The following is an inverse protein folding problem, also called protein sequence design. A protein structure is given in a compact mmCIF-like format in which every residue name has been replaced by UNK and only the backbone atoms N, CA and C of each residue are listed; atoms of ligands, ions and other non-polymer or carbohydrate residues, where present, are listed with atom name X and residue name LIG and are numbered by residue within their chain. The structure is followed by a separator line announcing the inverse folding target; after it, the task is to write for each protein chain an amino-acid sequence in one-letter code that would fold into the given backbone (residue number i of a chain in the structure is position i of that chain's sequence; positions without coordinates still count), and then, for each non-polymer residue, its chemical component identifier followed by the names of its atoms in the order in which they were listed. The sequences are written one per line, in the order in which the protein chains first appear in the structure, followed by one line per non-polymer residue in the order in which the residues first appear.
data_IF_565562222903
#
_entry.id   IF_565562222903
#
_cell.length_a   1.000
_cell.length_b   1.000
_cell.length_c   1.000
_cell.angle_alpha   90.00
_cell.angle_beta   90.00
_cell.angle_gamma   90.00
#
_symmetry.space_group_name_H-M   'P 1'
#
loop_
_entity.id
_entity.type
_entity.pdbx_description
1 polymer ?
#
# COMPACT_ATOMS: atom_id res chain seq x y z
N UNK A 1 -43.83 -42.04 -9.17
CA UNK A 1 -43.04 -42.15 -8.10
C UNK A 1 -41.77 -43.48 -8.46
N UNK A 2 -41.54 -43.98 -9.28
CA UNK A 2 -39.99 -44.71 -9.77
C UNK A 2 -39.06 -43.93 -10.33
N UNK A 3 -39.44 -42.53 -10.87
CA UNK A 3 -38.42 -41.46 -11.30
C UNK A 3 -37.36 -40.51 -10.55
N UNK A 4 -38.44 -40.64 -9.39
CA UNK A 4 -37.75 -39.85 -8.54
C UNK A 4 -36.85 -40.70 -7.45
N UNK A 5 -37.14 -41.99 -7.15
CA UNK A 5 -36.57 -43.27 -6.31
C UNK A 5 -35.21 -43.46 -7.40
N UNK A 6 -35.08 -43.71 -8.45
CA UNK A 6 -34.07 -43.62 -9.56
C UNK A 6 -33.49 -42.86 -9.32
N UNK A 7 -33.79 -41.18 -9.65
CA UNK A 7 -32.65 -40.14 -9.49
C UNK A 7 -31.90 -40.17 -8.06
N UNK A 8 -32.50 -40.42 -7.31
CA UNK A 8 -32.26 -40.57 -5.73
C UNK A 8 -30.89 -41.90 -5.16
N UNK A 9 -31.80 -42.69 -5.96
CA UNK A 9 -30.20 -43.90 -5.79
C UNK A 9 -28.59 -43.19 -6.99
N UNK A 10 -29.24 -42.81 -7.74
CA UNK A 10 -28.07 -42.69 -8.88
C UNK A 10 -26.94 -41.27 -7.91
N UNK A 11 -28.16 -40.60 -7.42
CA UNK A 11 -27.60 -39.26 -6.26
C UNK A 11 -26.41 -39.73 -5.49
N UNK A 12 -27.39 -40.80 -4.58
CA UNK A 12 -26.46 -41.39 -3.69
C UNK A 12 -25.27 -42.54 -4.07
N UNK A 13 -25.17 -43.32 -4.93
CA UNK A 13 -24.11 -43.55 -5.47
C UNK A 13 -23.69 -42.90 -6.43
N UNK A 14 -23.32 -42.02 -7.08
CA UNK A 14 -22.05 -40.42 -6.88
C UNK A 14 -21.42 -40.10 -6.27
N UNK A 15 -22.10 -40.14 -4.97
CA UNK A 15 -21.35 -39.58 -3.80
C UNK A 15 -19.95 -40.40 -3.61
N UNK A 16 -18.62 -39.67 -2.94
CA UNK A 16 -17.35 -40.71 -2.83
C UNK A 16 -17.87 -41.64 -1.49
N UNK A 17 -17.48 -42.88 -1.34
CA UNK A 17 -17.65 -43.50 -0.14
C UNK A 17 -16.60 -43.33 1.19
N UNK A 18 -16.22 -42.12 0.96
CA UNK A 18 -15.09 -41.05 1.71
C UNK A 18 -16.13 -40.29 2.94
N UNK A 19 -17.09 -40.02 1.57
CA UNK A 19 -18.13 -38.94 2.26
C UNK A 19 -18.74 -39.92 3.38
N UNK A 20 -19.59 -41.01 2.82
CA UNK A 20 -20.35 -41.88 3.67
C UNK A 20 -19.47 -42.51 4.84
N UNK A 21 -18.10 -42.66 4.96
CA UNK A 21 -17.57 -42.83 6.08
C UNK A 21 -17.05 -41.81 6.89
N UNK A 22 -16.77 -40.36 6.41
CA UNK A 22 -17.17 -39.30 7.18
C UNK A 22 -18.54 -38.53 7.96
N UNK A 23 -19.20 -38.99 6.65
CA UNK A 23 -20.89 -38.89 7.48
C UNK A 23 -21.30 -39.83 8.85
N UNK A 24 -20.37 -40.83 8.56
CA UNK A 24 -20.46 -42.17 9.49
C UNK A 24 -20.18 -41.67 10.95
N UNK A 25 -18.64 -41.55 10.40
CA UNK A 25 -17.51 -40.97 11.66
C UNK A 25 -18.39 -39.96 12.29
N UNK A 26 -19.12 -38.94 11.92
CA UNK A 26 -19.87 -37.56 12.74
C UNK A 26 -20.93 -38.16 13.26
N UNK A 27 -22.03 -39.04 12.85
CA UNK A 27 -23.30 -39.37 13.13
C UNK A 27 -22.74 -40.21 14.29
N UNK A 28 -21.86 -41.49 14.16
CA UNK A 28 -21.25 -42.11 15.29
C UNK A 28 -20.61 -41.27 16.81
N UNK A 29 -19.74 -40.28 15.89
CA UNK A 29 -19.12 -39.07 17.39
C UNK A 29 -19.65 -38.36 18.27
N UNK A 30 -20.95 -37.78 17.24
CA UNK A 30 -21.84 -36.92 18.18
C UNK A 30 -22.62 -37.98 18.64
N UNK A 31 -23.09 -39.10 18.56
CA UNK A 31 -24.14 -40.52 19.73
C UNK A 31 -22.85 -40.37 20.75
N UNK A 32 -21.86 -40.25 20.49
CA UNK A 32 -20.46 -40.88 21.20
C UNK A 32 -20.05 -39.36 22.52
N UNK A 33 -20.63 -38.35 21.96
CA UNK A 33 -20.08 -37.12 22.76
C UNK A 33 -21.55 -36.88 23.43
N UNK A 34 -22.20 -37.11 23.01
CA UNK A 34 -24.04 -37.08 24.04
C UNK A 34 -23.66 -38.00 24.84
N UNK A 35 -23.78 -39.57 24.64
CA UNK A 35 -23.37 -40.42 25.50
C UNK A 35 -22.55 -40.22 26.37
N UNK A 36 -21.16 -39.77 26.51
CA UNK A 36 -20.09 -39.35 27.52
C UNK A 36 -20.83 -38.51 28.22
N UNK A 37 -21.17 -37.32 27.61
CA UNK A 37 -22.14 -35.93 28.11
C UNK A 37 -23.03 -36.71 29.12
N UNK A 38 -24.01 -37.47 29.14
CA UNK A 38 -24.79 -38.12 30.20
C UNK A 38 -24.17 -39.07 30.92
N UNK A 39 -23.03 -39.78 30.75
CA UNK A 39 -22.47 -40.95 31.60
C UNK A 39 -21.50 -39.82 32.75
N UNK A 40 -20.67 -39.14 32.12
CA UNK A 40 -20.10 -37.89 32.96
C UNK A 40 -20.70 -37.65 33.87
N UNK A 41 -21.95 -36.52 33.29
CA UNK A 41 -22.81 -35.72 34.58
C UNK A 41 -23.18 -37.19 35.70
N UNK A 42 -23.25 -38.63 35.43
CA UNK A 42 -23.93 -39.28 36.15
C UNK A 42 -22.67 -40.18 37.21
N UNK A 43 -21.42 -40.31 36.44
CA UNK A 43 -20.55 -40.42 37.20
C UNK A 43 -19.87 -39.52 38.15
N UNK A 44 -20.18 -37.91 38.04
CA UNK A 44 -19.18 -37.22 38.81
C UNK A 44 -20.47 -36.89 39.73
N UNK A 45 -21.79 -37.36 39.51
CA UNK A 45 -22.67 -37.18 40.72
C UNK A 45 -22.64 -38.35 41.62
N UNK A 46 -22.39 -39.50 41.19
CA UNK A 46 -21.78 -40.76 41.88
C UNK A 46 -20.46 -40.58 42.26
N UNK A 47 -19.50 -40.15 42.15
CA UNK A 47 -18.12 -39.47 42.73
C UNK A 47 -18.18 -38.68 43.77
N UNK A 48 -19.22 -37.90 43.94
CA UNK A 48 -19.32 -37.19 45.27
C UNK A 48 -18.80 -35.90 44.77
N UNK A 49 -18.51 -35.43 43.62
CA UNK A 49 -17.98 -33.82 43.28
C UNK A 49 -18.77 -32.92 43.61
N UNK A 50 -20.12 -32.64 43.66
CA UNK A 50 -20.76 -31.83 44.18
C UNK A 50 -20.63 -31.60 45.77
N UNK A 51 -20.23 -32.51 46.83
CA UNK A 51 -20.13 -32.55 47.98
C UNK A 51 -18.84 -31.60 47.91
N UNK A 52 -17.59 -31.73 47.02
CA UNK A 52 -16.08 -31.71 47.39
C UNK A 52 -16.34 -30.27 47.10
N UNK A 53 -17.30 -29.69 45.70
CA UNK A 53 -17.16 -28.19 45.68
C UNK A 53 -17.85 -27.32 46.14
N UNK A 54 -19.03 -28.07 47.29
CA UNK A 54 -20.17 -27.40 47.79
C UNK A 54 -18.88 -26.55 49.12
N UNK A 55 -19.58 -24.88 49.25
CA UNK A 55 -19.46 -23.60 49.52
C UNK A 55 -17.75 -23.22 49.06
N UNK A 56 -17.04 -23.66 48.12
CA UNK A 56 -16.48 -22.95 47.01
C UNK A 56 -16.77 -21.69 46.60
N UNK A 57 -15.64 -21.03 46.26
CA UNK A 57 -16.02 -19.97 45.20
C UNK A 57 -16.75 -19.85 43.86
N UNK A 58 -16.11 -21.06 43.25
CA UNK A 58 -16.46 -22.04 41.97
C UNK A 58 -18.06 -21.95 42.03
N UNK A 59 -18.35 -22.75 42.81
CA UNK A 59 -19.98 -23.12 42.94
C UNK A 59 -20.69 -21.81 43.22
N UNK A 60 -20.26 -20.99 43.85
CA UNK A 60 -21.14 -19.78 43.84
C UNK A 60 -21.57 -18.80 42.39
N UNK A 61 -20.31 -18.63 42.00
CA UNK A 61 -20.03 -17.72 40.67
C UNK A 61 -20.64 -19.48 39.71
N UNK A 62 -20.48 -20.66 39.84
CA UNK A 62 -22.05 -21.72 38.64
C UNK A 62 -23.04 -21.35 39.22
N UNK A 63 -24.00 -20.98 40.42
CA UNK A 63 -24.81 -20.50 40.60
C UNK A 63 -25.61 -19.73 39.75
N UNK A 64 -24.77 -18.05 39.74
CA UNK A 64 -24.92 -17.22 39.47
C UNK A 64 -25.28 -17.13 37.89
N UNK A 65 -25.04 -17.98 37.67
CA UNK A 65 -25.22 -18.52 35.64
C UNK A 65 -26.52 -19.61 35.50
N UNK A 66 -27.00 -19.87 36.78
CA UNK A 66 -28.17 -20.93 36.71
C UNK A 66 -27.77 -22.25 36.68
N UNK A 67 -26.72 -22.60 36.69
CA UNK A 67 -25.83 -23.89 36.66
C UNK A 67 -25.54 -24.67 37.40
N UNK A 68 -24.57 -25.81 37.18
CA UNK A 68 -23.53 -26.74 38.55
C UNK A 68 -22.23 -27.08 37.68
N UNK A 69 -21.43 -27.15 38.60
CA UNK A 69 -20.05 -27.30 38.03
C UNK A 69 -19.77 -28.62 37.63
N UNK A 70 -21.37 -29.53 37.75
CA UNK A 70 -20.97 -31.15 37.73
C UNK A 70 -21.98 -31.11 35.76
N UNK A 71 -21.98 -29.55 35.98
CA UNK A 71 -23.09 -29.99 34.17
C UNK A 71 -22.05 -29.04 33.56
N UNK A 72 -21.63 -28.13 34.20
CA UNK A 72 -20.82 -27.23 33.18
C UNK A 72 -19.77 -28.13 33.04
N UNK A 73 -18.75 -29.12 33.39
CA UNK A 73 -17.33 -30.18 33.38
C UNK A 73 -18.16 -31.33 32.05
N UNK A 74 -19.60 -31.52 33.04
CA UNK A 74 -19.80 -32.66 31.49
C UNK A 74 -20.65 -31.89 30.52
N UNK A 75 -20.80 -30.60 30.02
CA UNK A 75 -20.75 -29.97 29.09
C UNK A 75 -19.72 -29.51 28.10
N UNK A 76 -18.55 -29.39 28.81
CA UNK A 76 -17.30 -29.38 28.37
C UNK A 76 -16.94 -30.16 27.32
N UNK A 77 -16.96 -31.61 28.53
CA UNK A 77 -16.41 -32.78 27.95
C UNK A 77 -17.26 -32.92 26.61
N UNK A 78 -18.51 -33.23 26.25
CA UNK A 78 -19.46 -33.65 25.53
C UNK A 78 -19.17 -32.46 24.64
N UNK A 79 -18.73 -30.98 24.57
CA UNK A 79 -18.19 -30.17 23.49
C UNK A 79 -16.84 -30.55 22.86
N UNK A 80 -15.86 -31.06 24.20
CA UNK A 80 -14.61 -31.44 23.22
C UNK A 80 -14.91 -32.46 22.90
N UNK A 81 -15.25 -33.51 22.91
CA UNK A 81 -15.76 -35.07 22.23
C UNK A 81 -15.95 -34.78 20.81
N UNK A 82 -17.40 -33.41 20.87
CA UNK A 82 -17.74 -33.04 19.52
C UNK A 82 -17.08 -32.44 18.73
N UNK A 83 -15.91 -31.87 19.12
CA UNK A 83 -15.25 -30.57 18.29
C UNK A 83 -13.92 -31.97 17.86
N UNK A 84 -13.58 -32.77 18.30
CA UNK A 84 -12.42 -34.44 18.12
C UNK A 84 -13.06 -34.12 17.39
N UNK A 85 -14.66 -35.16 17.13
CA UNK A 85 -15.43 -35.33 16.06
C UNK A 85 -15.08 -35.23 14.83
N UNK A 86 -15.68 -33.82 15.06
CA UNK A 86 -15.93 -33.17 13.48
C UNK A 86 -14.25 -33.29 12.83
N UNK A 87 -13.58 -32.61 14.06
CA UNK A 87 -11.89 -32.67 13.21
C UNK A 87 -11.91 -34.32 12.15
N UNK A 88 -11.91 -35.15 13.12
CA UNK A 88 -11.49 -36.33 12.77
C UNK A 88 -12.90 -36.86 11.37
N UNK A 89 -13.70 -36.54 11.27
CA UNK A 89 -14.61 -36.46 10.28
C UNK A 89 -14.21 -36.05 9.20
N UNK A 90 -14.17 -34.64 9.53
CA UNK A 90 -13.45 -33.62 7.97
C UNK A 90 -11.29 -34.39 7.52
N UNK A 91 -11.11 -34.86 8.47
CA UNK A 91 -10.17 -36.15 8.56
C UNK A 91 -10.09 -37.40 7.56
N UNK A 92 -11.36 -37.86 7.74
CA UNK A 92 -11.67 -38.79 7.07
C UNK A 92 -12.60 -38.69 5.67
N UNK A 93 -13.15 -37.14 5.88
CA UNK A 93 -13.44 -37.04 4.01
C UNK A 93 -12.92 -37.00 3.27
N UNK A 94 -10.98 -36.73 3.67
CA UNK A 94 -10.08 -36.63 3.03
C UNK A 94 -10.24 -35.14 2.33
N UNK A 95 -10.63 -34.59 3.43
CA UNK A 95 -10.74 -32.94 2.71
C UNK A 95 -9.61 -32.07 3.35
N UNK A 96 -8.79 -32.32 2.41
CA UNK A 96 -7.20 -31.87 2.46
C UNK A 96 -6.99 -29.95 2.92
N UNK A 97 -7.97 -29.45 3.16
CA UNK A 97 -8.18 -28.16 3.45
C UNK A 97 -7.30 -28.07 4.81
N UNK A 98 -6.76 -28.46 5.22
CA UNK A 98 -5.62 -28.29 6.31
C UNK A 98 -4.09 -28.51 5.78
N UNK A 99 -4.08 -29.30 4.95
CA UNK A 99 -2.75 -29.83 4.23
C UNK A 99 -2.86 -28.11 3.33
N UNK A 100 -4.10 -27.88 2.34
CA UNK A 100 -3.51 -26.64 1.43
C UNK A 100 -3.44 -25.76 2.04
N UNK A 101 -4.27 -24.92 3.30
CA UNK A 101 -3.84 -24.05 4.41
C UNK A 101 -2.55 -23.89 5.27
N UNK A 102 -1.89 -25.18 5.74
CA UNK A 102 -0.67 -25.26 6.41
C UNK A 102 0.30 -25.11 5.34
N UNK A 103 0.28 -25.18 3.79
CA UNK A 103 1.52 -25.19 3.01
C UNK A 103 0.80 -23.96 2.25
N UNK A 104 -0.36 -23.30 2.37
CA UNK A 104 -0.92 -21.99 1.92
C UNK A 104 0.38 -20.78 3.03
N UNK A 105 0.05 -21.07 3.66
CA UNK A 105 0.59 -20.45 4.90
C UNK A 105 2.14 -20.74 5.33
N UNK A 106 2.94 -21.97 4.92
CA UNK A 106 4.33 -22.35 4.84
C UNK A 106 5.11 -21.16 3.14
N UNK A 107 4.35 -20.86 2.69
CA UNK A 107 4.77 -20.16 1.32
C UNK A 107 4.45 -19.03 1.11
N UNK A 108 3.48 -18.39 2.32
CA UNK A 108 3.20 -17.14 2.77
C UNK A 108 4.39 -16.79 3.51
N UNK A 109 5.02 -17.19 4.73
CA UNK A 109 5.65 -16.79 5.37
C UNK A 109 7.25 -15.77 4.87
N UNK A 110 7.66 -16.95 4.22
CA UNK A 110 8.98 -15.99 3.51
C UNK A 110 8.96 -15.26 2.97
N UNK A 111 8.11 -15.35 2.13
CA UNK A 111 7.20 -13.83 1.24
C UNK A 111 7.22 -12.89 2.21
N UNK A 112 6.21 -12.69 3.08
CA UNK A 112 5.96 -11.53 4.16
C UNK A 112 7.31 -11.23 4.55
N UNK A 113 8.20 -12.02 5.08
CA UNK A 113 9.43 -12.03 6.06
C UNK A 113 10.33 -11.39 4.79
N UNK A 114 10.65 -11.64 3.68
CA UNK A 114 11.23 -11.07 2.70
C UNK A 114 11.06 -9.31 2.50
N UNK A 115 9.27 -9.35 2.45
CA UNK A 115 8.64 -8.08 2.13
C UNK A 115 9.11 -7.14 3.11
N UNK A 116 8.88 -7.52 4.49
CA UNK A 116 9.49 -6.18 5.73
C UNK A 116 10.93 -6.39 5.68
N UNK A 117 11.38 -7.25 5.08
CA UNK A 117 13.03 -6.73 5.15
C UNK A 117 13.18 -5.95 4.07
N UNK A 118 12.80 -5.66 2.75
CA UNK A 118 12.82 -4.66 1.82
C UNK A 118 12.24 -3.82 2.28
N UNK A 119 11.11 -3.65 3.18
CA UNK A 119 10.61 -2.40 3.90
C UNK A 119 11.55 -2.16 4.50
N UNK A 120 12.07 -2.51 5.62
CA UNK A 120 13.14 -1.97 6.65
C UNK A 120 14.45 -0.90 5.63
N UNK A 121 14.89 -2.03 4.73
CA UNK A 121 16.12 -1.34 3.82
C UNK A 121 15.68 -0.54 3.23
N UNK A 122 14.23 -0.42 2.77
CA UNK A 122 13.88 0.97 1.68
C UNK A 122 14.11 2.00 2.54
N UNK A 123 13.30 1.91 3.87
CA UNK A 123 12.98 3.02 5.28
C UNK A 123 14.74 3.48 5.22
N UNK A 124 15.51 2.55 5.02
CA UNK A 124 16.93 2.99 6.16
C UNK A 124 17.65 3.72 5.13
N UNK A 125 17.27 3.26 3.36
CA UNK A 125 18.11 3.52 2.29
C UNK A 125 17.46 5.26 2.13
N UNK A 126 16.25 5.28 2.07
CA UNK A 126 15.40 6.36 2.57
C UNK A 126 16.06 7.44 2.98
N UNK A 127 15.82 7.18 4.23
CA UNK A 127 16.36 8.09 5.30
C UNK A 127 18.06 8.74 4.79
N UNK A 128 19.04 7.43 4.81
CA UNK A 128 20.24 7.63 4.54
C UNK A 128 20.38 9.10 3.24
N UNK A 129 19.60 8.77 2.47
CA UNK A 129 19.53 9.24 1.12
C UNK A 129 18.85 10.59 1.34
N UNK A 130 18.05 11.04 2.11
CA UNK A 130 17.09 12.61 2.69
C UNK A 130 18.50 12.75 3.14
N UNK A 131 19.38 12.64 4.19
CA UNK A 131 20.64 13.18 4.84
C UNK A 131 21.35 13.72 4.42
N UNK A 132 22.03 12.67 3.21
CA UNK A 132 23.17 12.98 1.85
C UNK A 132 22.08 13.97 1.12
N UNK A 133 21.45 13.62 0.94
CA UNK A 133 20.92 15.19 0.03
C UNK A 133 20.70 16.73 0.28
N UNK A 134 20.36 16.51 2.32
CA UNK A 134 19.93 17.50 3.05
C UNK A 134 21.20 18.32 2.90
N UNK A 135 22.67 16.98 3.26
CA UNK A 135 24.13 17.95 3.32
C UNK A 135 24.61 18.27 2.49
N UNK A 136 24.46 18.04 0.90
CA UNK A 136 24.40 18.69 -0.32
C UNK A 136 23.65 19.88 -0.41
N UNK A 137 22.97 20.26 -0.09
CA UNK A 137 22.00 21.48 -0.55
C UNK A 137 22.22 22.14 1.00
N UNK A 138 23.10 22.00 1.86
CA UNK A 138 22.98 22.86 2.87
C UNK A 138 23.72 24.08 2.44
N UNK A 139 24.70 24.32 1.43
CA UNK A 139 25.20 25.47 1.18
C UNK A 139 24.67 26.67 0.09
N UNK A 140 23.14 25.75 0.32
CA UNK A 140 22.54 26.55 -0.69
C UNK A 140 21.46 27.63 0.12
N UNK A 141 21.42 28.60 0.30
CA UNK A 141 20.37 29.65 0.85
C UNK A 141 18.90 29.84 -0.17
N UNK A 142 18.43 28.73 0.04
CA UNK A 142 17.20 28.84 -1.02
C UNK A 142 16.35 27.59 0.31
N UNK A 143 15.16 28.95 0.16
CA UNK A 143 14.23 27.77 1.48
C UNK A 143 13.48 26.82 0.55
N UNK A 144 13.34 27.44 -0.78
CA UNK A 144 12.45 26.33 -1.83
C UNK A 144 13.09 24.69 -1.90
N UNK A 145 13.96 24.50 -1.60
CA UNK A 145 15.19 23.78 -1.42
C UNK A 145 14.86 22.32 -0.65
N UNK A 146 14.21 23.15 0.22
CA UNK A 146 13.59 22.30 1.64
C UNK A 146 13.15 20.81 1.07
N UNK A 147 11.57 20.85 0.37
CA UNK A 147 11.05 20.29 -0.14
C UNK A 147 11.63 18.97 -0.94
N UNK A 148 12.99 18.94 -1.29
CA UNK A 148 13.78 17.89 -1.88
C UNK A 148 14.43 16.90 -0.79
N UNK A 149 14.76 16.96 0.08
CA UNK A 149 15.55 15.77 0.40
C UNK A 149 14.01 15.02 1.07
N UNK A 150 13.06 15.02 1.71
CA UNK A 150 11.80 14.41 1.92
C UNK A 150 11.18 13.97 0.70
N UNK A 151 11.49 14.50 -0.39
CA UNK A 151 11.04 14.05 -1.67
C UNK A 151 11.68 12.78 -2.35
N UNK A 152 12.65 13.21 -1.85
CA UNK A 152 14.17 11.69 -2.25
C UNK A 152 13.74 10.42 -1.55
N UNK A 153 13.65 10.70 0.08
CA UNK A 153 13.06 9.38 0.98
C UNK A 153 11.92 9.21 0.46
N UNK A 154 10.73 9.56 0.55
CA UNK A 154 8.74 9.07 0.04
C UNK A 154 9.51 8.34 -1.12
N UNK A 155 10.66 8.84 -2.18
CA UNK A 155 10.10 8.33 -3.55
C UNK A 155 11.03 7.21 -3.79
N UNK A 156 12.29 6.95 -2.58
CA UNK A 156 13.09 5.47 -2.22
C UNK A 156 11.98 4.26 -1.15
N UNK A 157 10.80 5.05 -0.16
CA UNK A 157 10.26 4.54 0.49
C UNK A 157 9.13 3.48 -0.42
N UNK A 158 8.69 4.45 -1.39
CA UNK A 158 7.68 4.35 -1.78
C UNK A 158 7.64 3.08 -3.34
N UNK A 159 9.02 3.31 -3.70
CA UNK A 159 9.39 2.14 -4.51
C UNK A 159 9.60 0.71 -3.66
N UNK A 160 10.04 0.79 -2.53
CA UNK A 160 10.31 0.01 -1.55
C UNK A 160 8.97 -0.58 -0.96
N UNK A 161 8.34 0.08 -1.25
CA UNK A 161 6.62 -0.39 -0.66
C UNK A 161 5.97 -1.33 -2.17
N UNK A 162 6.14 -0.76 -3.27
CA UNK A 162 6.09 -1.44 -4.43
C UNK A 162 6.61 -2.81 -4.28
N UNK A 163 7.88 -2.87 -4.26
CA UNK A 163 8.60 -4.28 -4.33
C UNK A 163 7.94 -5.54 -3.21
N UNK A 164 7.79 -4.88 -1.48
CA UNK A 164 6.96 -5.92 -0.99
C UNK A 164 5.99 -5.92 -0.67
N UNK A 165 4.79 -5.21 -1.97
CA UNK A 165 3.88 -5.43 -2.14
C UNK A 165 3.95 -6.89 -3.38
N UNK A 166 4.81 -6.60 -3.94
CA UNK A 166 4.64 -7.60 -5.10
C UNK A 166 5.43 -8.75 -5.09
N UNK A 167 6.46 -9.09 -3.71
CA UNK A 167 6.61 -10.14 -2.89
C UNK A 167 5.22 -10.71 -1.85
N UNK A 168 3.88 -10.13 -1.73
CA UNK A 168 3.25 -10.59 -0.68
C UNK A 168 2.29 -11.51 -1.70
N UNK A 169 2.61 -10.59 -3.20
CA UNK A 169 1.37 -11.64 -4.35
C UNK A 169 0.42 -10.41 -4.53
N UNK A 170 0.22 -8.92 -4.16
CA UNK A 170 -0.49 -8.00 -4.76
C UNK A 170 0.21 -7.35 -5.83
N UNK A 171 -1.21 -7.29 -6.85
CA UNK A 171 -1.02 -6.50 -8.40
C UNK A 171 -0.58 -5.45 -8.43
N UNK A 172 0.95 -4.83 -8.36
CA UNK A 172 1.49 -3.38 -8.42
C UNK A 172 1.21 -2.64 -9.51
N UNK A 173 1.35 -3.24 -10.93
CA UNK A 173 1.19 -2.61 -12.16
C UNK A 173 0.46 -1.59 -11.97
N UNK A 174 -1.16 -1.78 -11.83
CA UNK A 174 -1.66 -0.59 -11.68
C UNK A 174 -1.46 0.74 -10.73
N UNK A 175 -0.42 0.42 -9.46
CA UNK A 175 0.60 1.53 -8.79
C UNK A 175 1.74 1.84 -9.80
N UNK A 176 2.12 1.49 -10.39
CA UNK A 176 3.42 1.50 -11.39
C UNK A 176 2.81 2.31 -12.76
N UNK A 177 1.80 2.28 -13.18
CA UNK A 177 0.90 2.93 -14.02
C UNK A 177 0.75 4.55 -13.57
N UNK A 178 0.12 4.40 -12.25
CA UNK A 178 -0.39 5.45 -11.91
C UNK A 178 0.49 6.57 -11.91
N UNK A 179 1.98 6.63 -10.65
CA UNK A 179 3.25 6.20 -10.58
C UNK A 179 3.65 7.26 -11.93
N UNK A 180 3.83 6.31 -12.98
CA UNK A 180 4.28 6.84 -14.05
C UNK A 180 3.26 8.31 -14.62
N UNK A 181 1.94 8.36 -14.52
CA UNK A 181 0.93 9.22 -15.06
C UNK A 181 1.59 10.38 -14.22
N UNK A 182 1.44 10.16 -13.14
CA UNK A 182 1.32 11.21 -12.47
C UNK A 182 3.42 11.53 -12.51
N UNK A 183 4.33 11.46 -12.46
CA UNK A 183 5.49 11.84 -13.08
C UNK A 183 5.67 12.29 -14.44
N UNK A 184 5.05 12.00 -15.57
CA UNK A 184 4.92 12.44 -16.79
C UNK A 184 4.14 13.93 -16.38
N UNK A 185 3.11 13.95 -16.12
CA UNK A 185 1.95 15.24 -15.66
C UNK A 185 3.14 16.19 -14.82
N UNK A 186 3.96 16.31 -13.85
CA UNK A 186 4.87 16.25 -13.01
C UNK A 186 6.04 17.44 -14.24
N UNK A 187 6.49 16.77 -14.76
CA UNK A 187 7.32 16.89 -16.08
C UNK A 187 7.18 18.19 -16.83
N UNK A 188 5.50 17.50 -17.43
CA UNK A 188 5.15 18.57 -18.65
C UNK A 188 4.70 19.50 -18.31
N UNK A 189 4.13 20.26 -16.80
CA UNK A 189 3.55 20.55 -15.63
C UNK A 189 5.05 21.84 -15.53
N UNK A 190 6.20 21.33 -15.65
CA UNK A 190 6.88 22.06 -14.75
C UNK A 190 8.12 22.62 -16.17
N UNK A 191 7.96 21.35 -17.32
CA UNK A 191 8.38 21.95 -18.84
C UNK A 191 7.09 23.27 -19.21
N UNK A 192 6.06 23.17 -19.11
CA UNK A 192 5.42 24.31 -19.60
C UNK A 192 5.29 25.43 -19.06
N UNK A 193 5.60 25.40 -17.73
CA UNK A 193 5.48 26.33 -16.22
C UNK A 193 7.09 27.15 -16.64
N UNK A 194 8.26 26.84 -17.08
CA UNK A 194 9.59 27.24 -17.29
C UNK A 194 9.49 27.52 -18.69
N UNK A 195 9.02 27.45 -19.23
CA UNK A 195 9.05 27.39 -21.09
C UNK A 195 9.55 28.85 -21.54
N UNK A 196 8.57 29.75 -20.96
CA UNK A 196 9.54 31.13 -21.45
C UNK A 196 10.85 31.65 -20.33
N UNK A 197 10.73 31.21 -19.53
CA UNK A 197 11.72 31.27 -18.55
C UNK A 197 13.57 31.05 -19.33
N UNK A 198 13.22 29.61 -19.94
CA UNK A 198 14.34 28.94 -21.11
C UNK A 198 14.40 29.70 -22.52
N UNK A 199 13.33 29.89 -23.34
CA UNK A 199 13.16 30.78 -23.90
C UNK A 199 14.01 32.26 -24.35
N UNK A 200 13.75 32.52 -22.75
CA UNK A 200 14.22 33.67 -22.77
C UNK A 200 16.10 33.68 -22.49
N UNK A 201 16.47 33.16 -21.97
CA UNK A 201 18.09 32.56 -21.53
C UNK A 201 18.39 31.94 -22.76
N UNK A 202 17.61 31.75 -23.80
CA UNK A 202 18.23 30.99 -25.17
C UNK A 202 18.47 32.09 -25.78
N UNK A 203 17.59 33.02 -25.99
CA UNK A 203 17.52 34.72 -26.72
C UNK A 203 18.93 35.50 -26.27
N UNK A 204 18.90 35.41 -24.95
CA UNK A 204 19.81 36.07 -24.35
C UNK A 204 21.32 35.42 -24.38
N UNK A 205 21.35 34.25 -24.71
CA UNK A 205 22.83 33.80 -25.10
C UNK A 205 23.17 34.19 -26.50
N UNK A 206 21.83 34.02 -27.32
CA UNK A 206 22.46 34.61 -28.77
C UNK A 206 22.52 36.05 -28.58
N UNK A 207 22.28 37.03 -28.19
CA UNK A 207 21.80 38.39 -27.77
C UNK A 207 23.41 38.31 -27.52
N UNK A 208 23.92 38.20 -26.66
CA UNK A 208 25.24 38.26 -25.98
C UNK A 208 26.79 37.80 -26.79
N UNK A 209 26.19 37.07 -27.38
CA UNK A 209 27.49 36.30 -28.70
C UNK A 209 27.75 36.68 -29.79
N UNK A 210 26.05 37.55 -30.32
CA UNK A 210 26.01 37.88 -31.84
C UNK A 210 26.15 39.32 -31.54
N UNK A 211 25.58 40.02 -30.28
CA UNK A 211 25.20 41.58 -30.09
C UNK A 211 24.82 42.19 -31.44
N UNK A 212 23.74 41.77 -31.75
CA UNK A 212 22.87 42.51 -33.22
C UNK A 212 23.11 44.28 -32.84
N UNK A 213 23.14 44.58 -31.66
CA UNK A 213 22.55 45.46 -31.17
C UNK A 213 23.48 45.67 -29.99
N UNK A 214 23.70 46.87 -29.53
CA UNK A 214 25.10 46.85 -28.28
C UNK A 214 24.25 48.37 -27.03
N UNK A 215 24.83 48.15 -26.15
CA UNK A 215 24.54 49.00 -24.85
C UNK A 215 24.72 50.73 -25.65
N UNK A 216 24.10 51.67 -25.44
CA UNK A 216 24.10 52.96 -25.86
C UNK A 216 23.25 53.05 -27.59
N UNK A 217 22.78 51.88 -28.49
CA UNK A 217 21.76 52.15 -29.27
C UNK A 217 20.28 52.71 -28.97
N UNK A 218 20.04 53.25 -29.85
CA UNK A 218 18.56 53.84 -29.94
C UNK A 218 17.50 52.41 -31.00
N UNK A 219 16.99 51.85 -30.02
CA UNK A 219 16.50 50.91 -30.52
C UNK A 219 14.55 50.98 -30.19
N UNK A 220 13.76 50.44 -30.88
CA UNK A 220 12.29 49.76 -30.93
C UNK A 220 11.93 48.36 -31.03
N UNK A 221 11.35 47.52 -29.54
CA UNK A 221 11.17 46.57 -29.24
C UNK A 221 9.71 46.11 -28.41
N UNK A 222 9.06 45.34 -29.22
CA UNK A 222 7.57 45.33 -28.69
C UNK A 222 6.65 46.35 -28.09
N UNK A 223 6.92 47.05 -29.10
CA UNK A 223 6.17 48.77 -28.95
C UNK A 223 6.93 49.57 -28.27
N UNK A 224 7.85 49.60 -27.25
CA UNK A 224 8.37 50.61 -26.72
C UNK A 224 10.00 51.49 -27.73
N UNK A 225 9.95 52.34 -27.43
CA UNK A 225 11.56 52.88 -28.47
C UNK A 225 12.12 53.48 -27.00
N UNK A 226 13.71 53.29 -27.09
CA UNK A 226 14.06 53.86 -26.47
C UNK A 226 15.62 53.38 -26.18
N UNK A 227 16.57 53.81 -25.49
CA UNK A 227 18.04 53.17 -25.61
C UNK A 227 18.24 52.54 -24.86
N UNK A 228 19.15 51.16 -25.36
CA UNK A 228 19.47 50.12 -24.57
C UNK A 228 20.31 50.40 -23.33
N UNK A 229 20.32 50.49 -22.40
CA UNK A 229 21.27 50.29 -21.44
C UNK A 229 21.73 49.23 -20.95
N UNK A 230 21.26 47.79 -20.55
CA UNK A 230 21.93 46.47 -20.25
C UNK A 230 21.15 45.42 -21.22
N UNK A 231 21.77 44.80 -21.62
CA UNK A 231 21.60 43.41 -21.93
C UNK A 231 21.91 41.72 -21.10
N UNK A 232 21.45 41.79 -20.51
CA UNK A 232 21.64 40.45 -19.36
C UNK A 232 20.96 39.11 -20.32
N UNK A 233 21.63 37.56 -19.33
CA UNK A 233 20.57 36.46 -20.05
C UNK A 233 19.43 36.13 -20.01
N UNK A 234 18.28 37.16 -19.12
CA UNK A 234 17.39 36.83 -19.46
C UNK A 234 15.94 38.09 -19.78
N UNK A 235 16.62 39.24 -19.76
CA UNK A 235 16.36 40.62 -19.65
C UNK A 235 16.67 41.56 -20.75
N UNK A 236 16.46 42.41 -21.22
CA UNK A 236 17.30 43.57 -21.85
C UNK A 236 15.89 45.06 -21.57
N UNK A 237 17.46 45.70 -20.94
CA UNK A 237 16.54 47.10 -20.40
C UNK A 237 16.72 48.03 -21.29
N UNK A 238 15.83 48.87 -21.59
CA UNK A 238 15.90 49.80 -22.32
C UNK A 238 15.59 51.43 -21.43
N UNK A 239 15.84 52.46 -21.91
CA UNK A 239 15.49 53.14 -21.08
C UNK A 239 14.89 54.43 -22.08
N UNK A 240 13.57 55.17 -21.70
CA UNK A 240 12.81 55.90 -22.32
C UNK A 240 12.32 57.45 -21.70
N UNK A 241 12.23 58.43 -21.69
CA UNK A 241 11.82 59.49 -21.12
C UNK A 241 12.06 59.58 -19.70
N UNK A 242 13.02 58.70 -19.11
CA UNK A 242 13.29 58.73 -17.72
C UNK A 242 12.97 57.51 -17.03
N UNK A 243 12.02 56.82 -17.54
CA UNK A 243 11.49 55.50 -17.16
C UNK A 243 12.45 54.02 -17.77
N UNK A 244 12.44 53.17 -17.02
CA UNK A 244 13.41 51.76 -17.27
C UNK A 244 11.90 50.53 -17.62
N UNK A 245 12.27 50.41 -19.08
CA UNK A 245 11.83 49.54 -19.40
C UNK A 245 12.04 47.87 -19.54
N UNK A 246 12.05 46.93 -18.55
CA UNK A 246 12.61 45.60 -18.79
C UNK A 246 11.81 44.56 -19.47
N UNK A 247 12.64 44.41 -20.54
CA UNK A 247 12.05 43.07 -21.06
C UNK A 247 12.59 42.19 -21.53
N UNK A 248 11.75 40.68 -21.01
CA UNK A 248 11.84 39.18 -21.42
C UNK A 248 12.94 39.17 -22.94
N UNK A 249 14.33 38.54 -23.11
CA UNK A 249 15.08 38.81 -24.37
C UNK A 249 13.95 37.74 -24.71
N UNK A 250 13.05 36.67 -24.38
CA UNK A 250 12.09 35.79 -25.58
C UNK A 250 10.76 36.54 -26.64
N UNK A 251 10.85 38.25 -26.02
CA UNK A 251 10.08 39.03 -26.43
C UNK A 251 10.95 40.18 -27.78
N UNK A 252 12.07 40.04 -27.29
CA UNK A 252 12.84 41.05 -28.27
C UNK A 252 12.99 39.81 -29.16
N UNK A 253 13.53 38.44 -29.10
CA UNK A 253 13.32 37.17 -30.46
C UNK A 253 12.59 36.98 -31.16
N UNK A 254 11.14 37.23 -30.34
CA UNK A 254 10.13 36.90 -30.95
C UNK A 254 9.26 38.17 -31.88
N UNK A 255 9.42 39.13 -30.90
CA UNK A 255 9.03 40.31 -31.90
C UNK A 255 9.86 41.05 -33.10
N UNK A 256 11.33 40.73 -33.08
CA UNK A 256 11.86 41.29 -33.49
C UNK A 256 12.96 43.04 -33.43
N UNK A 257 14.25 43.34 -33.22
CA UNK A 257 14.51 44.59 -32.73
C UNK A 257 14.78 45.23 -34.06
N UNK A 258 14.76 46.76 -34.23
CA UNK A 258 14.58 47.52 -34.87
C UNK A 258 15.56 48.68 -34.51
N UNK A 259 16.59 49.14 -35.10
CA UNK A 259 18.08 50.05 -34.75
C UNK A 259 17.31 51.01 -35.32
N UNK A 260 16.99 52.35 -34.86
CA UNK A 260 17.72 53.76 -35.36
C UNK A 260 18.59 54.39 -35.45
N UNK A 261 18.96 54.67 -36.54
CA UNK A 261 20.14 55.26 -36.95
C UNK A 261 19.76 56.87 -37.78
N UNK A 262 20.14 57.83 -36.77
CA UNK A 262 20.34 59.22 -37.57
C UNK A 262 21.38 59.05 -38.07
#
# INVERSE_FOLDING_TARGET
MSTVTSALVGAVAAVPDRLWLALFVLAFGLVAAYVVGVINRRLLTRAGVPEVIEGTAFERTAREFDTSTVHILAQLSSYFIAAVTVIVALTVADVNYLEQFWSGVAAFLPRVFVAVIVLIVGVVVGDKAELLVTERLRGVKLPELGVFPPLVKYSVVYVAALVALGQIGVQTLALVVLLAAFALAVVVFAALATKDLVASAAAGVFLLLRQPYGVGDEVRVAGERGIVQEVDLFVTRIEADGEEHVLPNHLVFRDGIVLLRE
#
